data_IF_467959621174
#
_entry.id   IF_467959621174
#
_cell.length_a   1.000
_cell.length_b   1.000
_cell.length_c   1.000
_cell.angle_alpha   90.00
_cell.angle_beta   90.00
_cell.angle_gamma   90.00
#
_symmetry.space_group_name_H-M   'P 1'
#
loop_
_entity.id
_entity.type
_entity.pdbx_description
1 polymer ?
#
# COMPACT_ATOMS: atom_id res chain seq x y z
N UNK A 1 -11.23 37.24 7.38
CA UNK A 1 -10.22 37.83 7.98
C UNK A 1 -10.01 36.78 9.14
N UNK A 2 -8.83 36.30 9.15
CA UNK A 2 -8.06 35.77 10.51
C UNK A 2 -8.05 34.04 10.14
N UNK A 3 -6.61 34.08 9.94
CA UNK A 3 -5.55 32.89 10.86
C UNK A 3 -6.03 31.40 10.64
N UNK A 4 -5.52 30.75 9.32
CA UNK A 4 -5.46 29.50 9.21
C UNK A 4 -3.79 29.52 9.47
N UNK A 5 -3.27 28.74 10.78
CA UNK A 5 -2.07 28.51 11.43
C UNK A 5 -1.21 27.74 10.62
N UNK A 6 0.08 28.57 10.68
CA UNK A 6 1.32 27.68 9.63
C UNK A 6 1.64 26.50 10.61
N UNK A 7 1.52 25.21 10.15
CA UNK A 7 1.81 24.05 10.37
C UNK A 7 3.47 23.61 9.58
N UNK A 8 4.32 24.02 10.60
CA UNK A 8 5.75 24.00 9.75
C UNK A 8 6.29 23.44 9.02
N UNK A 9 6.63 23.45 7.86
CA UNK A 9 7.32 22.46 7.36
C UNK A 9 8.40 23.02 7.69
N UNK A 10 9.51 22.18 7.60
CA UNK A 10 11.39 22.24 8.04
C UNK A 10 11.84 22.48 6.87
N UNK A 11 12.07 24.00 7.03
CA UNK A 11 12.81 24.37 5.91
C UNK A 11 14.16 23.94 5.57
N UNK A 12 14.79 23.68 4.02
CA UNK A 12 16.26 23.09 3.85
C UNK A 12 17.04 23.51 4.72
N UNK A 13 17.18 25.17 4.99
CA UNK A 13 18.01 25.17 6.28
C UNK A 13 18.42 24.34 7.62
N UNK A 14 17.12 23.90 7.92
CA UNK A 14 17.23 22.89 9.23
C UNK A 14 17.60 21.54 9.02
N UNK A 15 17.51 20.83 8.03
CA UNK A 15 17.63 19.59 7.44
C UNK A 15 19.38 19.60 7.43
N UNK A 16 20.05 20.77 6.78
CA UNK A 16 21.53 20.65 6.93
C UNK A 16 21.84 21.35 8.02
N UNK A 17 21.05 21.48 9.03
CA UNK A 17 22.06 21.94 10.56
C UNK A 17 21.76 21.37 11.26
N UNK A 18 20.94 19.68 11.35
CA UNK A 18 21.53 18.51 12.09
C UNK A 18 21.98 17.43 11.86
N UNK A 19 22.85 17.63 10.50
CA UNK A 19 23.97 16.96 10.03
C UNK A 19 25.86 16.67 10.34
N UNK A 20 25.76 18.10 11.40
CA UNK A 20 27.19 18.13 12.30
C UNK A 20 27.54 17.23 13.54
N UNK A 21 26.63 16.47 13.89
CA UNK A 21 27.05 15.65 15.27
C UNK A 21 27.97 14.12 14.10
N UNK A 22 28.82 14.03 14.27
CA UNK A 22 30.00 13.04 13.88
C UNK A 22 29.01 11.73 14.12
N UNK A 23 28.33 10.99 12.99
CA UNK A 23 28.08 10.00 13.27
C UNK A 23 29.24 9.59 11.72
N UNK A 24 30.24 8.62 12.15
CA UNK A 24 30.78 7.51 11.91
C UNK A 24 30.22 6.94 10.61
N UNK A 25 30.72 7.19 9.61
CA UNK A 25 29.87 6.27 8.24
C UNK A 25 30.21 5.02 8.34
N UNK A 26 29.91 4.11 9.48
CA UNK A 26 30.06 2.74 8.88
C UNK A 26 29.93 2.42 8.03
N UNK A 27 31.06 2.07 6.87
CA UNK A 27 30.71 1.81 5.37
C UNK A 27 29.84 0.58 5.36
N UNK A 28 28.75 1.30 5.13
CA UNK A 28 28.07 -0.02 4.15
C UNK A 28 28.42 -1.38 3.47
N UNK A 29 28.40 -2.45 4.13
CA UNK A 29 29.54 -3.66 3.12
C UNK A 29 28.64 -3.48 2.06
N UNK A 30 29.76 -3.45 1.16
CA UNK A 30 29.92 -3.18 -0.55
C UNK A 30 28.80 -4.64 -0.50
N UNK A 31 27.76 -4.56 -1.47
CA UNK A 31 26.66 -5.78 -2.20
C UNK A 31 27.69 -7.04 -2.30
N UNK A 32 28.20 -7.36 -1.06
CA UNK A 32 29.01 -8.55 -1.20
C UNK A 32 28.12 -9.84 -1.04
N UNK A 33 27.85 -10.45 -1.58
CA UNK A 33 27.31 -12.07 -2.34
C UNK A 33 28.05 -12.94 -1.41
N UNK A 34 27.17 -13.27 0.29
CA UNK A 34 27.08 -14.21 0.47
C UNK A 34 26.57 -15.01 -0.64
N UNK A 35 26.57 -16.21 -1.01
CA UNK A 35 25.97 -16.88 -1.60
C UNK A 35 25.52 -17.87 -0.54
N UNK A 36 23.93 -17.21 -0.32
CA UNK A 36 23.20 -17.95 0.38
C UNK A 36 22.40 -18.71 -0.65
N UNK A 37 23.08 -20.02 -0.74
CA UNK A 37 22.34 -21.02 -1.22
C UNK A 37 21.16 -20.79 -1.77
N UNK A 38 20.94 -21.06 -3.11
CA UNK A 38 19.46 -21.25 -3.45
C UNK A 38 18.93 -22.59 -3.09
N UNK A 39 17.93 -22.84 -2.31
CA UNK A 39 17.29 -23.31 -1.59
C UNK A 39 15.91 -22.88 -2.12
N UNK A 40 15.10 -23.27 -2.66
CA UNK A 40 13.86 -23.06 -3.63
C UNK A 40 13.05 -22.37 -1.89
N UNK A 41 12.41 -21.66 -1.91
CA UNK A 41 11.68 -20.96 -0.54
C UNK A 41 10.17 -22.02 -0.50
N UNK A 42 10.52 -22.91 0.38
CA UNK A 42 9.10 -23.94 0.66
C UNK A 42 8.27 -22.86 1.55
N UNK A 43 6.51 -23.36 0.97
CA UNK A 43 5.72 -22.85 1.65
C UNK A 43 5.04 -23.51 3.21
N UNK A 44 5.36 -22.32 3.94
CA UNK A 44 5.18 -22.97 5.38
C UNK A 44 3.87 -23.50 5.28
N UNK A 45 3.82 -24.54 6.39
CA UNK A 45 2.71 -25.23 7.03
C UNK A 45 1.59 -24.85 7.35
N UNK A 46 2.25 -23.86 8.67
CA UNK A 46 1.27 -23.49 10.13
C UNK A 46 1.09 -21.91 9.59
N UNK A 47 0.56 -21.41 11.06
CA UNK A 47 0.99 -19.75 10.92
C UNK A 47 1.60 -19.76 12.27
N UNK A 48 2.27 -20.11 12.94
CA UNK A 48 2.64 -20.22 14.15
C UNK A 48 4.44 -19.39 13.40
N UNK A 49 5.17 -19.43 14.19
CA UNK A 49 6.54 -18.17 14.28
C UNK A 49 7.73 -19.32 14.07
N UNK A 50 7.61 -20.81 14.26
CA UNK A 50 8.42 -21.61 13.73
C UNK A 50 8.23 -22.08 12.37
N UNK A 51 7.02 -22.23 12.04
CA UNK A 51 6.29 -22.84 10.59
C UNK A 51 6.86 -21.24 10.05
N UNK A 52 7.44 -19.89 10.25
CA UNK A 52 7.66 -18.87 9.10
C UNK A 52 9.05 -18.59 9.49
N UNK A 53 9.75 -19.16 10.33
CA UNK A 53 11.52 -18.82 11.09
C UNK A 53 12.46 -18.65 9.56
N UNK A 54 12.14 -20.00 8.87
CA UNK A 54 12.58 -19.59 7.36
C UNK A 54 12.77 -18.65 6.31
N UNK A 55 11.32 -17.84 6.35
CA UNK A 55 11.11 -17.26 5.88
C UNK A 55 11.76 -15.79 5.78
N UNK A 56 11.20 -15.65 7.53
CA UNK A 56 12.24 -14.49 8.53
C UNK A 56 13.19 -14.18 7.85
N UNK A 57 13.98 -15.67 7.82
CA UNK A 57 15.28 -15.66 7.82
C UNK A 57 16.38 -15.02 6.03
N UNK A 58 14.96 -14.71 5.35
CA UNK A 58 15.00 -14.17 4.06
C UNK A 58 15.40 -12.53 4.34
N UNK A 59 15.15 -11.77 5.06
CA UNK A 59 15.18 -10.69 5.47
C UNK A 59 16.28 -9.74 6.71
N UNK A 60 16.65 -8.70 5.63
CA UNK A 60 18.07 -7.99 6.30
C UNK A 60 17.56 -7.31 7.26
N UNK A 61 17.28 -7.85 8.48
CA UNK A 61 16.50 -6.91 10.15
C UNK A 61 18.29 -6.30 10.35
N UNK A 62 18.13 -5.64 10.39
CA UNK A 62 18.72 -5.19 11.95
C UNK A 62 18.49 -6.10 13.22
N UNK A 63 19.76 -6.28 13.91
CA UNK A 63 19.16 -7.11 15.16
C UNK A 63 18.91 -6.14 16.19
N UNK A 64 17.90 -6.67 16.91
CA UNK A 64 17.13 -5.47 17.56
C UNK A 64 15.65 -5.34 17.33
N UNK A 65 15.59 -4.97 15.91
CA UNK A 65 14.60 -4.17 14.77
C UNK A 65 13.55 -4.73 15.38
N UNK A 66 12.15 -4.35 15.43
CA UNK A 66 10.84 -5.08 15.28
C UNK A 66 10.19 -3.76 14.32
N UNK A 67 10.26 -4.20 12.54
CA UNK A 67 9.87 -3.34 11.93
C UNK A 67 8.13 -3.71 12.26
N UNK A 68 7.05 -2.87 12.64
CA UNK A 68 5.72 -3.38 12.58
C UNK A 68 5.46 -1.74 12.04
N UNK A 69 5.80 -1.15 10.46
CA UNK A 69 5.07 -0.14 10.03
C UNK A 69 5.38 -0.50 8.50
N UNK A 70 5.09 -1.81 7.98
CA UNK A 70 4.66 -2.74 6.82
C UNK A 70 3.60 -1.95 6.15
N UNK A 71 2.88 -1.18 6.63
CA UNK A 71 1.71 -0.73 5.78
C UNK A 71 2.03 0.83 5.18
N UNK A 72 3.11 1.28 5.63
CA UNK A 72 4.01 2.53 4.83
C UNK A 72 5.05 2.30 4.12
N UNK A 73 5.48 1.35 4.61
CA UNK A 73 6.75 0.85 3.38
C UNK A 73 7.43 -0.98 3.62
N UNK A 74 6.85 -1.78 2.73
CA UNK A 74 7.48 -3.05 2.89
C UNK A 74 8.81 -3.42 2.93
N UNK A 75 9.41 -4.38 3.66
CA UNK A 75 10.48 -4.94 3.77
C UNK A 75 10.47 -5.96 2.32
N UNK A 76 11.50 -5.06 1.30
CA UNK A 76 12.21 -6.31 0.10
C UNK A 76 13.01 -7.42 0.48
N UNK A 77 12.62 -8.81 0.66
CA UNK A 77 13.51 -10.27 0.63
C UNK A 77 14.56 -9.82 0.40
N UNK A 78 16.16 -10.56 0.55
CA UNK A 78 17.52 -10.92 0.19
C UNK A 78 17.14 -10.72 -1.75
N UNK A 79 16.59 -11.65 -1.85
CA UNK A 79 16.84 -12.11 -3.59
C UNK A 79 15.83 -10.97 -3.87
N UNK A 80 14.96 -9.99 -3.81
CA UNK A 80 14.66 -8.71 -4.55
C UNK A 80 15.51 -8.43 -4.32
N UNK A 81 16.35 -7.68 -3.41
CA UNK A 81 17.28 -6.32 -3.32
C UNK A 81 18.58 -7.19 -4.06
N UNK A 82 18.76 -8.07 -3.95
CA UNK A 82 19.91 -9.17 -5.27
C UNK A 82 19.51 -8.65 -6.81
N UNK A 83 18.48 -8.74 -6.76
CA UNK A 83 18.23 -9.03 -8.62
C UNK A 83 17.99 -7.28 -8.64
N UNK A 84 17.83 -6.32 -7.73
CA UNK A 84 17.85 -4.97 -8.35
C UNK A 84 19.48 -4.51 -8.41
N UNK A 85 20.26 -5.20 -7.41
CA UNK A 85 21.62 -4.77 -7.73
C UNK A 85 22.25 -5.00 -8.70
N UNK A 86 21.87 -6.75 -9.56
CA UNK A 86 22.25 -7.51 -10.33
C UNK A 86 21.72 -6.74 -11.94
N UNK A 87 20.72 -6.19 -11.42
CA UNK A 87 20.15 -5.32 -12.93
C UNK A 87 21.05 -4.10 -12.81
N UNK A 88 21.52 -3.57 -11.71
CA UNK A 88 22.50 -1.96 -11.79
C UNK A 88 23.83 -2.36 -12.64
N UNK A 89 24.71 -3.52 -11.89
CA UNK A 89 25.43 -3.62 -12.49
C UNK A 89 26.01 -4.29 -14.03
N UNK A 90 24.33 -4.87 -14.15
CA UNK A 90 23.82 -5.07 -15.80
C UNK A 90 24.26 -3.88 -16.69
N UNK A 91 23.18 -3.30 -16.26
CA UNK A 91 23.27 -1.63 -17.20
C UNK A 91 25.04 -0.99 -16.60
N UNK A 92 25.63 -0.90 -15.81
CA UNK A 92 27.09 -0.39 -15.52
C UNK A 92 28.13 -1.09 -16.50
N UNK A 93 27.90 -2.86 -16.63
CA UNK A 93 29.04 -3.27 -17.89
C UNK A 93 28.29 -3.11 -19.02
N UNK A 94 27.15 -3.23 -19.45
CA UNK A 94 26.89 -2.72 -20.53
C UNK A 94 25.53 -2.09 -20.72
N UNK A 95 25.40 -0.23 -20.94
CA UNK A 95 24.11 0.56 -20.84
C UNK A 95 22.90 -0.13 -21.82
N UNK A 96 23.12 -0.34 -23.07
CA UNK A 96 22.38 -0.66 -23.50
C UNK A 96 21.89 -2.17 -23.87
N UNK A 97 22.07 -3.43 -24.08
CA UNK A 97 22.00 -4.69 -23.66
C UNK A 97 21.50 -4.66 -22.18
N UNK A 98 21.88 -4.44 -21.44
CA UNK A 98 21.63 -4.22 -19.88
C UNK A 98 20.08 -3.64 -19.78
N UNK A 99 20.12 -2.27 -20.52
CA UNK A 99 18.30 -1.95 -20.43
C UNK A 99 17.75 -2.89 -20.83
N UNK A 100 18.07 -3.39 -22.33
CA UNK A 100 17.63 -4.46 -23.21
C UNK A 100 16.81 -5.54 -22.57
N UNK A 101 17.85 -6.25 -22.09
CA UNK A 101 17.79 -7.57 -21.27
C UNK A 101 16.88 -7.12 -19.79
N UNK A 102 17.01 -6.02 -19.13
CA UNK A 102 15.21 -5.57 -18.47
C UNK A 102 14.34 -5.50 -18.61
N UNK A 103 14.53 -4.88 -19.90
CA UNK A 103 12.59 -4.10 -20.53
C UNK A 103 12.47 -5.56 -21.00
N UNK A 104 12.74 -6.47 -21.62
CA UNK A 104 12.70 -7.96 -21.97
C UNK A 104 12.12 -8.52 -20.70
N UNK A 105 12.98 -8.80 -19.75
CA UNK A 105 12.31 -9.17 -17.81
C UNK A 105 10.86 -8.21 -18.04
N UNK A 106 10.51 -7.23 -17.83
CA UNK A 106 9.62 -6.28 -17.94
C UNK A 106 8.41 -6.89 -18.69
N UNK A 107 8.54 -6.94 -19.59
CA UNK A 107 7.51 -7.04 -21.03
C UNK A 107 6.81 -8.64 -20.56
N UNK A 108 8.29 -9.87 -20.51
CA UNK A 108 7.71 -10.81 -20.93
C UNK A 108 7.17 -11.51 -19.20
N UNK A 109 8.14 -10.96 -18.52
CA UNK A 109 7.77 -12.12 -16.78
C UNK A 109 6.82 -11.32 -15.97
N UNK A 110 7.52 -9.31 -15.62
CA UNK A 110 6.79 -9.22 -14.60
C UNK A 110 5.33 -8.49 -15.19
N UNK A 111 5.27 -8.53 -16.17
CA UNK A 111 3.94 -7.98 -16.54
C UNK A 111 2.90 -9.01 -16.77
N UNK A 112 2.73 -10.59 -17.73
CA UNK A 112 2.53 -11.61 -17.05
C UNK A 112 2.47 -11.92 -16.01
N UNK A 113 3.27 -12.17 -14.97
CA UNK A 113 3.29 -12.97 -13.42
C UNK A 113 2.57 -11.56 -12.79
N UNK A 114 1.71 -10.57 -12.95
CA UNK A 114 1.27 -9.81 -12.08
C UNK A 114 0.05 -9.83 -12.57
N UNK A 115 -0.23 -9.83 -14.00
CA UNK A 115 -1.73 -10.17 -14.46
C UNK A 115 -2.38 -11.52 -14.06
N UNK A 116 -1.47 -12.60 -13.92
CA UNK A 116 -1.85 -13.48 -13.23
C UNK A 116 -1.94 -14.05 -11.95
N UNK A 117 -1.15 -13.10 -10.94
CA UNK A 117 -1.23 -13.20 -9.53
C UNK A 117 -2.46 -12.34 -9.23
N UNK A 118 -3.04 -11.47 -10.30
CA UNK A 118 -4.06 -10.74 -10.07
C UNK A 118 -5.42 -10.93 -10.33
N UNK A 119 -5.56 -11.85 -11.52
CA UNK A 119 -6.60 -12.01 -12.42
C UNK A 119 -6.99 -11.04 -13.31
N UNK A 120 -5.59 -10.56 -13.95
CA UNK A 120 -5.84 -9.88 -14.96
C UNK A 120 -5.48 -10.11 -16.61
N UNK A 121 -5.67 -9.30 -17.22
CA UNK A 121 -5.30 -9.45 -18.73
C UNK A 121 -4.08 -8.61 -18.52
N UNK A 122 -2.87 -8.87 -19.57
CA UNK A 122 -1.59 -7.89 -19.54
C UNK A 122 -1.74 -6.78 -19.96
N UNK A 123 -2.88 -6.17 -21.05
CA UNK A 123 -3.33 -5.23 -21.71
C UNK A 123 -3.78 -4.06 -20.63
N UNK A 124 -4.44 -4.57 -19.52
CA UNK A 124 -5.05 -3.95 -18.50
C UNK A 124 -4.17 -3.16 -17.52
N UNK A 125 -3.04 -3.73 -17.26
CA UNK A 125 -2.10 -3.22 -16.14
C UNK A 125 -0.83 -2.51 -16.98
N UNK A 126 -0.28 -1.27 -16.52
CA UNK A 126 0.42 -0.27 -16.65
C UNK A 126 1.38 -0.06 -15.37
N UNK A 127 2.52 -0.18 -15.17
CA UNK A 127 3.19 -0.29 -14.47
C UNK A 127 3.60 1.29 -13.88
N UNK A 128 3.11 1.62 -12.71
CA UNK A 128 3.87 3.17 -11.76
C UNK A 128 4.89 3.14 -11.04
N UNK A 129 5.32 4.01 -10.70
CA UNK A 129 6.15 4.08 -9.47
C UNK A 129 5.08 4.06 -7.86
N UNK A 130 3.77 3.98 -7.69
CA UNK A 130 3.42 3.55 -6.60
C UNK A 130 1.71 3.94 -6.99
N UNK A 131 0.77 3.78 -5.74
CA UNK A 131 -0.43 4.31 -6.15
C UNK A 131 -0.54 5.31 -6.16
N UNK A 132 -0.01 6.55 -5.79
CA UNK A 132 -0.47 7.74 -5.92
C UNK A 132 0.01 8.42 -6.99
N UNK A 133 0.74 7.47 -7.96
CA UNK A 133 0.85 8.22 -9.43
C UNK A 133 -0.39 7.69 -9.78
N UNK A 134 -0.35 6.51 -9.94
CA UNK A 134 -1.70 5.30 -10.58
C UNK A 134 -2.89 6.40 -10.42
N UNK A 135 -3.39 6.34 -9.37
CA UNK A 135 -4.78 7.48 -8.36
C UNK A 135 -4.50 8.44 -9.10
N UNK A 136 -4.07 9.65 -9.72
CA UNK A 136 -3.80 10.37 -10.38
C UNK A 136 -4.12 10.31 -11.89
N UNK A 137 -3.11 9.37 -12.24
CA UNK A 137 -3.75 8.74 -13.91
C UNK A 137 -4.92 8.70 -14.07
N UNK A 138 -5.74 7.76 -13.03
CA UNK A 138 -7.01 7.76 -13.46
C UNK A 138 -7.79 8.96 -12.93
N UNK A 139 -7.96 9.58 -12.28
CA UNK A 139 -8.30 10.86 -12.17
C UNK A 139 -8.10 12.16 -13.19
N UNK A 140 -6.89 11.90 -13.67
CA UNK A 140 -6.36 13.01 -14.89
C UNK A 140 -7.01 12.68 -16.05
N UNK A 141 -7.14 11.07 -16.13
CA UNK A 141 -7.48 10.36 -17.59
C UNK A 141 -9.09 10.54 -17.48
N UNK A 142 -9.30 10.70 -16.40
CA UNK A 142 -11.00 10.67 -16.63
C UNK A 142 -11.90 11.98 -17.30
N UNK A 143 -13.00 12.12 -17.81
CA UNK A 143 -13.29 13.16 -18.94
C UNK A 143 -14.07 13.98 -18.16
N UNK A 144 -14.09 14.91 -17.67
CA UNK A 144 -15.17 15.04 -16.66
C UNK A 144 -15.49 16.87 -16.72
N UNK A 145 -16.80 17.22 -17.25
CA UNK A 145 -17.03 18.61 -17.26
C UNK A 145 -17.31 19.52 -16.11
N UNK A 146 -17.35 20.76 -16.08
CA UNK A 146 -17.80 21.60 -15.12
C UNK A 146 -18.70 21.62 -14.40
N UNK A 147 -19.04 21.23 -12.76
CA UNK A 147 -19.81 20.56 -12.93
C UNK A 147 -20.30 19.33 -12.48
N UNK A 148 -19.27 18.45 -13.16
CA UNK A 148 -19.86 17.57 -12.75
C UNK A 148 -19.01 16.78 -11.12
N UNK A 149 -19.58 15.45 -10.96
CA UNK A 149 -19.53 15.11 -9.17
C UNK A 149 -18.53 14.02 -9.47
N UNK A 150 -17.46 14.19 -8.64
CA UNK A 150 -17.12 12.60 -7.60
C UNK A 150 -17.26 12.29 -6.20
N UNK A 151 -17.48 11.27 -5.92
CA UNK A 151 -17.42 11.17 -4.89
C UNK A 151 -16.39 10.61 -4.11
N UNK A 152 -15.89 10.65 -2.90
CA UNK A 152 -14.74 10.06 -1.94
C UNK A 152 -15.25 10.06 -0.63
N UNK A 153 -14.50 9.33 0.08
CA UNK A 153 -15.03 8.77 1.55
C UNK A 153 -13.74 9.83 2.51
N UNK A 154 -14.22 9.97 3.19
CA UNK A 154 -13.27 10.32 4.37
C UNK A 154 -11.99 9.78 5.03
N UNK A 155 -12.12 8.54 4.82
CA UNK A 155 -11.08 7.44 5.01
C UNK A 155 -10.24 7.30 4.07
N UNK A 156 -10.40 8.05 2.61
CA UNK A 156 -8.96 8.37 1.46
C UNK A 156 -7.70 8.40 2.11
N UNK A 157 -6.67 8.07 1.95
CA UNK A 157 -5.44 8.58 1.72
C UNK A 157 -5.12 9.71 1.22
N UNK A 158 -4.47 10.63 1.66
CA UNK A 158 -3.97 12.11 0.67
C UNK A 158 -3.76 12.43 -0.51
N UNK A 159 -2.98 10.61 -1.25
CA UNK A 159 -2.78 10.19 -2.11
C UNK A 159 -4.20 10.13 -3.07
N UNK A 160 -5.25 9.35 -2.31
CA UNK A 160 -6.29 9.44 -3.64
C UNK A 160 -7.13 10.77 -3.26
N UNK A 161 -6.89 11.52 -1.96
CA UNK A 161 -7.97 12.89 -2.07
C UNK A 161 -7.33 13.73 -3.18
N UNK A 162 -6.22 14.06 -3.15
CA UNK A 162 -5.22 15.50 -3.57
C UNK A 162 -5.46 15.64 -5.07
N UNK A 163 -5.24 14.25 -6.02
CA UNK A 163 -5.62 14.57 -7.49
C UNK A 163 -7.50 15.32 -7.74
N UNK A 164 -8.28 14.77 -6.37
CA UNK A 164 -9.68 15.21 -6.97
C UNK A 164 -10.03 16.69 -6.52
N UNK A 165 -9.49 17.04 -5.17
CA UNK A 165 -8.92 18.17 -4.84
C UNK A 165 -8.39 19.36 -5.86
N UNK A 166 -7.40 19.14 -6.48
CA UNK A 166 -6.50 19.74 -7.76
C UNK A 166 -7.51 19.84 -8.94
N UNK A 167 -8.38 18.71 -9.24
CA UNK A 167 -9.46 18.82 -10.24
C UNK A 167 -10.70 20.08 -9.76
N UNK A 168 -11.13 19.66 -8.68
CA UNK A 168 -12.11 20.65 -7.93
C UNK A 168 -11.56 22.77 -8.59
N UNK A 169 -10.24 22.50 -8.21
CA UNK A 169 -9.91 23.52 -8.34
C UNK A 169 -9.61 23.89 -9.82
N UNK A 170 -8.59 23.28 -10.97
CA UNK A 170 -8.89 23.28 -11.84
C UNK A 170 -9.64 23.24 -12.92
N UNK A 171 -10.57 22.67 -12.82
CA UNK A 171 -11.57 22.13 -14.01
C UNK A 171 -13.14 22.06 -13.57
N UNK A 172 -13.09 23.26 -12.20
CA UNK A 172 -14.47 22.95 -11.97
C UNK A 172 -15.48 22.13 -11.43
N UNK A 173 -14.94 20.50 -11.02
CA UNK A 173 -15.95 20.00 -10.98
C UNK A 173 -16.55 19.78 -9.34
N UNK A 174 -17.47 18.84 -9.05
CA UNK A 174 -17.81 18.86 -7.87
C UNK A 174 -17.26 17.64 -6.82
N UNK A 175 -16.66 17.62 -5.71
CA UNK A 175 -15.85 16.65 -4.70
C UNK A 175 -17.06 16.70 -3.58
N UNK A 176 -17.62 15.68 -3.43
CA UNK A 176 -18.34 14.92 -2.33
C UNK A 176 -17.93 14.36 -1.07
N UNK A 177 -17.91 14.54 -0.10
CA UNK A 177 -17.42 13.66 0.67
C UNK A 177 -18.05 12.81 1.47
N UNK A 178 -18.54 11.69 1.40
CA UNK A 178 -18.89 10.81 2.40
C UNK A 178 -18.10 10.26 3.86
N UNK A 179 -18.82 10.47 4.69
CA UNK A 179 -18.69 9.79 6.16
C UNK A 179 -18.74 8.72 6.52
N UNK A 180 -17.33 7.86 6.48
CA UNK A 180 -17.45 6.67 6.92
C UNK A 180 -16.96 6.12 8.09
N UNK A 181 -17.83 5.86 9.09
CA UNK A 181 -17.47 5.47 10.30
C UNK A 181 -16.38 4.27 10.50
N UNK A 182 -15.34 4.65 11.55
CA UNK A 182 -14.07 3.66 11.64
C UNK A 182 -14.40 3.56 13.44
N UNK A 183 -14.45 2.18 13.56
CA UNK A 183 -15.06 1.31 12.75
C UNK A 183 -16.84 1.39 12.07
N UNK A 184 -16.68 1.03 11.37
CA UNK A 184 -18.37 0.54 10.60
C UNK A 184 -18.77 -0.40 10.85
N UNK A 185 -19.99 -0.99 11.21
CA UNK A 185 -20.74 -1.86 10.79
C UNK A 185 -20.36 -3.38 10.49
N UNK A 186 -20.94 -2.64 8.71
CA UNK A 186 -20.62 -3.83 7.39
C UNK A 186 -20.55 -3.25 6.39
N UNK A 187 -20.05 -4.27 5.43
CA UNK A 187 -20.03 -3.63 4.00
C UNK A 187 -21.17 -3.38 3.24
N UNK A 188 -22.28 -3.73 3.88
CA UNK A 188 -23.83 -2.97 2.96
C UNK A 188 -24.02 -2.01 4.11
N UNK A 189 -23.56 -0.82 4.83
CA UNK A 189 -23.39 0.27 5.46
C UNK A 189 -22.73 1.44 4.23
N UNK A 190 -21.58 0.95 4.43
CA UNK A 190 -20.52 1.67 3.49
C UNK A 190 -21.76 1.30 2.22
N UNK A 191 -21.79 0.59 1.60
CA UNK A 191 -22.34 0.69 0.39
C UNK A 191 -23.47 1.35 0.19
N UNK A 192 -24.64 1.57 0.98
CA UNK A 192 -25.22 2.55 1.36
C UNK A 192 -24.99 4.08 1.27
N UNK A 193 -24.65 4.08 2.46
CA UNK A 193 -24.02 5.48 2.49
C UNK A 193 -23.19 6.28 1.11
N UNK A 194 -22.45 5.46 0.37
CA UNK A 194 -22.02 5.96 -0.92
C UNK A 194 -23.24 5.83 -2.22
N UNK A 195 -24.12 5.08 -2.03
CA UNK A 195 -25.14 4.99 -3.03
C UNK A 195 -26.36 6.69 -2.45
N UNK A 196 -26.58 6.67 -1.45
CA UNK A 196 -27.36 7.53 -1.19
C UNK A 196 -26.75 8.63 -1.23
N UNK A 197 -25.27 8.99 -1.63
CA UNK A 197 -24.51 10.17 -1.85
C UNK A 197 -24.92 10.58 -3.51
N UNK A 198 -25.07 9.58 -4.36
CA UNK A 198 -25.22 9.51 -5.63
C UNK A 198 -26.05 10.51 -6.36
N UNK A 199 -25.70 11.30 -6.87
CA UNK A 199 -26.25 12.12 -7.84
C UNK A 199 -26.26 12.13 -9.62
N UNK A 200 -27.34 12.74 -10.32
CA UNK A 200 -27.54 13.22 -11.84
C UNK A 200 -26.52 13.30 -12.49
N UNK A 201 -25.42 13.92 -11.33
CA UNK A 201 -24.09 14.72 -11.79
C UNK A 201 -23.18 13.93 -11.75
N UNK A 202 -23.07 12.58 -10.46
CA UNK A 202 -22.25 11.51 -10.37
C UNK A 202 -21.25 11.03 -11.64
N UNK A 203 -20.16 10.90 -11.74
CA UNK A 203 -19.38 10.25 -13.27
C UNK A 203 -18.18 9.41 -12.24
N UNK A 204 -18.10 9.40 -11.06
CA UNK A 204 -17.26 8.51 -10.15
C UNK A 204 -17.42 8.57 -8.67
N UNK A 205 -17.11 7.49 -8.14
CA UNK A 205 -17.35 6.88 -7.01
C UNK A 205 -15.21 6.70 -6.76
N UNK A 206 -14.40 7.23 -5.81
CA UNK A 206 -13.12 6.90 -5.81
C UNK A 206 -13.17 6.62 -4.03
N UNK A 207 -12.41 6.00 -3.85
CA UNK A 207 -12.52 4.77 -3.01
C UNK A 207 -10.98 3.61 -2.53
N UNK A 208 -10.45 3.87 -1.25
CA UNK A 208 -10.11 2.35 -0.81
C UNK A 208 -10.66 1.52 -0.79
N UNK A 209 -9.49 0.04 -1.12
CA UNK A 209 -10.10 -1.15 -1.09
C UNK A 209 -9.72 -1.46 0.72
N UNK A 210 -8.81 -0.95 1.13
CA UNK A 210 -8.47 -1.00 2.28
C UNK A 210 -8.02 0.31 3.24
N UNK A 211 -8.75 0.46 4.22
CA UNK A 211 -8.15 2.08 4.84
C UNK A 211 -6.83 2.15 5.24
N UNK A 212 -6.82 3.44 5.62
CA UNK A 212 -5.51 3.72 6.09
C UNK A 212 -5.57 2.39 7.77
N UNK A 213 -6.85 2.79 8.22
CA UNK A 213 -7.24 2.63 9.45
C UNK A 213 -7.25 0.62 9.59
N UNK A 214 -7.07 0.15 8.40
CA UNK A 214 -6.95 -1.29 8.69
C UNK A 214 -8.49 -2.18 8.18
N UNK A 215 -9.59 -1.40 7.89
CA UNK A 215 -11.02 -1.91 7.37
C UNK A 215 -10.93 -2.01 5.98
N UNK A 216 -11.64 -2.92 5.53
CA UNK A 216 -12.07 -3.80 4.36
C UNK A 216 -13.22 -2.97 3.70
N UNK A 217 -13.50 -2.35 2.52
CA UNK A 217 -14.71 -1.91 1.83
C UNK A 217 -14.85 -3.49 0.91
N UNK A 218 -16.07 -3.00 0.47
CA UNK A 218 -16.80 -3.95 -0.10
C UNK A 218 -16.87 -3.43 -1.52
N UNK A 219 -15.68 -4.04 -2.22
CA UNK A 219 -15.25 -3.01 -3.30
C UNK A 219 -15.88 -3.74 -4.37
N UNK A 220 -16.47 -5.17 -4.77
CA UNK A 220 -17.39 -5.77 -5.99
C UNK A 220 -18.82 -4.79 -5.80
N UNK A 221 -19.24 -5.24 -4.52
CA UNK A 221 -20.74 -4.55 -4.03
C UNK A 221 -21.04 -3.04 -4.62
N UNK A 222 -19.78 -1.82 -3.73
CA UNK A 222 -19.38 -0.92 -4.67
C UNK A 222 -19.55 -0.88 -5.99
N UNK A 223 -18.56 -1.45 -6.76
CA UNK A 223 -18.51 -1.19 -8.17
C UNK A 223 -19.88 -2.03 -9.13
N UNK A 224 -20.39 -2.92 -8.56
CA UNK A 224 -21.87 -3.33 -8.90
C UNK A 224 -22.94 -1.85 -9.10
N UNK A 225 -22.68 -1.48 -7.43
CA UNK A 225 -23.83 -0.07 -7.01
C UNK A 225 -23.93 1.13 -8.27
N UNK A 226 -22.19 1.29 -8.19
CA UNK A 226 -21.99 2.52 -9.39
C UNK A 226 -22.34 2.06 -10.74
N UNK A 227 -22.52 0.89 -11.10
CA UNK A 227 -22.61 0.47 -12.43
C UNK A 227 -23.86 0.50 -12.60
N UNK A 228 -25.25 0.01 -11.63
CA UNK A 228 -26.14 0.08 -11.56
C UNK A 228 -26.54 1.66 -12.12
N UNK A 229 -25.77 2.72 -11.13
CA UNK A 229 -25.99 4.14 -11.62
C UNK A 229 -25.37 4.70 -12.95
N UNK A 230 -24.62 4.13 -13.48
CA UNK A 230 -23.92 4.63 -14.75
C UNK A 230 -22.40 5.49 -14.03
N UNK A 231 -22.38 4.95 -12.98
CA UNK A 231 -21.11 5.76 -12.26
C UNK A 231 -20.22 5.19 -12.37
N UNK A 232 -18.47 5.18 -12.74
CA UNK A 232 -17.41 4.93 -12.39
C UNK A 232 -16.58 4.41 -11.19
N UNK A 233 -16.03 3.26 -10.87
CA UNK A 233 -15.79 2.59 -9.94
C UNK A 233 -14.17 2.87 -9.86
N UNK A 234 -13.19 3.99 -9.17
CA UNK A 234 -11.91 3.83 -9.12
C UNK A 234 -11.47 3.63 -7.56
N UNK A 235 -9.86 3.06 -7.62
CA UNK A 235 -10.05 2.03 -6.33
C UNK A 235 -8.58 2.08 -5.83
N UNK A 236 -8.62 2.41 -4.74
CA UNK A 236 -7.45 2.71 -3.92
C UNK A 236 -6.76 1.27 -3.07
N UNK A 237 -5.92 0.75 -4.26
CA UNK A 237 -5.53 -0.85 -3.48
C UNK A 237 -4.62 -0.73 -2.62
N UNK A 238 -3.67 0.12 -2.30
CA UNK A 238 -2.56 0.41 -1.70
C UNK A 238 -1.96 -0.63 -0.46
N UNK A 239 -3.41 -0.75 -0.07
CA UNK A 239 -3.29 -1.41 1.82
C UNK A 239 -3.82 -2.94 1.33
N UNK A 240 -4.70 -3.06 0.52
CA UNK A 240 -4.97 -4.15 0.23
C UNK A 240 -4.15 -5.54 -0.61
N UNK A 241 -4.08 -5.17 -1.63
CA UNK A 241 -3.08 -6.35 -2.34
C UNK A 241 -1.80 -6.82 -1.77
N UNK A 242 -1.84 -8.32 -1.52
CA UNK A 242 -0.83 -8.69 -0.65
C UNK A 242 -0.64 -9.09 0.71
N UNK A 243 -1.58 -8.67 1.38
CA UNK A 243 -2.71 -8.83 2.39
C UNK A 243 -3.49 -9.98 2.33
N UNK A 244 -4.15 -9.84 1.70
CA UNK A 244 -5.21 -10.39 0.95
C UNK A 244 -5.58 -10.85 -0.11
N UNK A 245 -5.92 -12.30 -0.83
CA UNK A 245 -6.05 -12.87 -2.08
C UNK A 245 -7.30 -11.63 -3.13
N UNK A 246 -6.23 -11.09 -4.23
CA UNK A 246 -7.07 -9.86 -5.11
C UNK A 246 -7.36 -10.53 -6.28
N UNK A 247 -8.53 -10.48 -6.67
CA UNK A 247 -8.96 -10.96 -8.07
C UNK A 247 -9.51 -10.02 -8.81
N UNK A 248 -8.75 -9.04 -9.56
CA UNK A 248 -9.25 -8.02 -9.94
C UNK A 248 -11.02 -8.17 -11.54
N UNK A 249 -10.42 -8.83 -11.91
CA UNK A 249 -11.72 -9.42 -12.73
C UNK A 249 -12.98 -9.50 -11.65
N UNK A 250 -12.91 -10.49 -10.49
CA UNK A 250 -14.16 -10.48 -9.50
C UNK A 250 -14.42 -9.27 -8.88
N UNK A 251 -13.55 -8.32 -8.67
CA UNK A 251 -13.73 -7.09 -8.43
C UNK A 251 -14.77 -5.92 -9.26
N UNK A 252 -14.42 -6.31 -10.40
CA UNK A 252 -15.25 -6.10 -11.11
C UNK A 252 -15.63 -4.26 -11.28
N UNK A 253 -14.68 -3.84 -10.87
CA UNK A 253 -13.84 -2.09 -11.33
C UNK A 253 -13.19 -1.34 -11.90
N UNK A 254 -13.68 -0.27 -12.52
CA UNK A 254 -13.07 0.14 -13.33
C UNK A 254 -12.09 0.35 -13.79
N UNK A 255 -11.23 0.91 -12.59
CA UNK A 255 -9.50 0.89 -12.39
C UNK A 255 -9.21 0.74 -10.78
N UNK A 256 -8.25 0.66 -10.94
CA UNK A 256 -7.64 -0.32 -9.55
C UNK A 256 -6.16 0.11 -9.67
N UNK A 257 -5.35 1.37 -8.57
CA UNK A 257 -3.95 1.56 -8.40
C UNK A 257 -3.70 0.94 -7.09
N UNK A 258 -2.02 0.24 -6.95
CA UNK A 258 -1.14 0.01 -5.95
C UNK A 258 -0.14 0.02 -6.14
N UNK A 259 0.36 0.35 -4.92
CA UNK A 259 1.58 0.04 -4.64
C UNK A 259 2.27 -0.95 -4.06
N UNK A 260 2.82 -1.98 -5.05
CA UNK A 260 3.85 -3.29 -5.02
C UNK A 260 4.99 -3.39 -3.82
N UNK A 261 5.62 -2.51 -3.31
CA UNK A 261 6.99 -1.80 -2.30
C UNK A 261 5.80 -2.07 -0.99
N UNK A 262 4.60 -2.27 -0.42
CA UNK A 262 4.37 -2.56 0.89
C UNK A 262 4.00 -3.50 1.01
N UNK A 263 2.84 -4.63 0.86
CA UNK A 263 2.42 -5.56 1.03
C UNK A 263 2.81 -7.24 0.08
N UNK A 264 2.96 -6.45 -1.34
CA UNK A 264 4.02 -7.59 -2.16
C UNK A 264 5.10 -8.14 -1.81
N UNK A 265 5.89 -6.92 -0.69
CA UNK A 265 7.25 -6.96 -0.47
C UNK A 265 8.50 -6.24 -1.84
N UNK A 266 8.09 -5.82 -2.83
CA UNK A 266 8.36 -5.48 -4.02
C UNK A 266 9.49 -4.47 -3.70
N UNK A 267 10.46 -3.69 -4.72
CA UNK A 267 11.24 -2.53 -4.60
C UNK A 267 10.24 -1.45 -4.28
N UNK A 268 11.24 -0.16 -3.67
CA UNK A 268 10.78 1.05 -3.19
C UNK A 268 10.72 1.49 -4.74
N UNK A 269 9.69 1.95 -4.71
CA UNK A 269 9.73 3.21 -6.36
C UNK A 269 8.53 1.93 -7.37
N UNK A 270 8.15 1.02 -7.02
CA UNK A 270 7.38 0.37 -7.68
C UNK A 270 5.57 0.49 -7.13
N UNK A 271 4.31 0.28 -8.35
CA UNK A 271 3.16 0.10 -8.45
C UNK A 271 2.63 -0.13 -9.69
N UNK A 272 1.32 -0.34 -9.94
CA UNK A 272 0.62 -0.21 -10.84
C UNK A 272 -0.48 0.09 -10.93
N UNK A 273 -1.14 0.44 -12.20
CA UNK A 273 -2.65 0.36 -12.22
C UNK A 273 -3.47 -0.16 -13.26
N UNK A 274 -4.60 -0.69 -13.18
CA UNK A 274 -5.22 -1.41 -13.91
C UNK A 274 -6.46 -0.66 -14.32
N UNK A 275 -7.05 -1.07 -15.57
CA UNK A 275 -7.77 -0.53 -16.21
C UNK A 275 -8.48 -1.41 -16.61
N UNK A 276 -9.73 -1.65 -16.68
CA UNK A 276 -10.38 -2.66 -17.38
C UNK A 276 -10.88 -1.92 -18.52
N UNK A 277 -10.84 -3.45 -19.17
CA UNK A 277 -10.60 -3.65 -21.12
C UNK A 277 -12.24 -2.88 -21.18
N UNK A 278 -13.53 -2.91 -21.07
CA UNK A 278 -14.47 -2.01 -20.86
C UNK A 278 -14.65 -0.49 -20.40
N UNK A 279 -13.58 0.00 -19.48
CA UNK A 279 -13.62 1.27 -19.47
C UNK A 279 -12.46 2.22 -19.72
N UNK A 280 -11.70 1.57 -21.21
CA UNK A 280 -10.41 2.00 -21.05
C UNK A 280 -10.80 3.30 -22.01
N UNK A 281 -12.21 3.50 -22.99
CA UNK A 281 -12.10 4.31 -23.74
C UNK A 281 -12.71 5.55 -22.60
N UNK A 282 -12.86 5.72 -21.61
CA UNK A 282 -13.01 6.17 -20.55
C UNK A 282 -12.01 7.47 -19.50
N UNK A 283 -10.98 6.63 -19.69
CA UNK A 283 -9.83 6.72 -18.99
C UNK A 283 -8.88 7.17 -19.75
N UNK A 284 -8.85 8.55 -20.44
CA UNK A 284 -7.38 8.60 -21.27
C UNK A 284 -6.09 8.93 -20.93
N UNK A 285 -5.15 8.27 -21.62
CA UNK A 285 -3.41 8.28 -21.06
C UNK A 285 -3.44 9.93 -20.62
N UNK A 286 -2.24 10.71 -19.92
CA UNK A 286 -2.09 11.78 -19.63
C UNK A 286 -0.79 11.68 -20.48
N UNK A 287 0.29 10.73 -21.11
CA UNK A 287 1.37 10.23 -21.77
C UNK A 287 1.32 10.52 -22.86
N UNK A 288 0.51 10.19 -23.94
CA UNK A 288 0.49 9.54 -25.04
C UNK A 288 -1.27 9.56 -25.46
N UNK A 289 -1.75 10.30 -26.95
CA UNK A 289 -3.09 9.85 -27.57
C UNK A 289 -3.00 8.64 -27.95
N UNK A 290 -3.32 7.85 -27.66
CA UNK A 290 -3.99 6.18 -27.75
C UNK A 290 -4.26 6.64 -29.72
N UNK A 291 -4.61 7.21 -29.95
CA UNK A 291 -5.42 7.15 -31.20
C UNK A 291 -3.90 7.31 -32.28
N UNK A 292 -2.79 8.36 -31.58
CA UNK A 292 -1.48 8.14 -32.35
C UNK A 292 -0.62 7.40 -32.26
N UNK A 293 -0.05 6.62 -30.74
CA UNK A 293 0.48 5.80 -30.50
C UNK A 293 -0.65 4.45 -30.39
N UNK A 294 0.34 2.96 -31.01
CA UNK A 294 -0.64 1.82 -30.92
C UNK A 294 -0.16 1.44 -29.44
N UNK A 295 -0.35 1.82 -28.51
CA UNK A 295 0.40 1.59 -27.05
C UNK A 295 -0.68 0.96 -25.94
N UNK A 296 -1.25 -0.06 -25.66
CA UNK A 296 -2.25 -0.63 -24.77
C UNK A 296 -2.19 0.30 -23.24
N UNK A 297 -0.98 0.85 -22.91
CA UNK A 297 -0.48 1.39 -21.43
C UNK A 297 -0.75 2.53 -21.62
N UNK A 298 -1.48 2.67 -20.50
CA UNK A 298 -1.66 3.94 -19.98
C UNK A 298 -0.79 4.66 -19.46
N UNK A 299 0.12 4.12 -18.55
CA UNK A 299 1.42 4.28 -17.74
C UNK A 299 2.00 5.47 -18.48
N UNK A 300 3.51 5.66 -17.29
CA UNK A 300 4.20 6.99 -18.01
C UNK A 300 5.07 6.42 -18.63
N UNK A 301 5.50 6.44 -20.31
CA UNK A 301 6.46 6.14 -21.45
C UNK A 301 7.80 6.80 -20.74
N UNK A 302 9.18 6.51 -21.60
CA UNK A 302 10.17 6.53 -21.23
C UNK A 302 11.17 5.68 -20.23
N UNK A 303 12.19 6.29 -20.10
CA UNK A 303 13.27 5.49 -19.74
C UNK A 303 12.99 5.72 -17.59
N UNK A 304 12.67 4.38 -17.34
CA UNK A 304 12.54 3.98 -15.89
C UNK A 304 13.55 3.80 -15.24
N UNK A 305 13.70 3.16 -14.05
CA UNK A 305 14.33 2.31 -13.15
C UNK A 305 14.06 0.93 -13.71
N UNK A 306 14.87 0.66 -14.74
CA UNK A 306 14.59 -1.15 -15.19
C UNK A 306 14.56 -1.84 -14.53
N UNK A 307 16.03 -1.68 -13.27
CA UNK A 307 16.71 -2.96 -12.46
C UNK A 307 15.56 -2.88 -11.22
N UNK A 308 14.97 -2.05 -10.67
CA UNK A 308 13.64 -1.96 -9.87
C UNK A 308 12.48 -2.52 -10.01
N UNK A 309 12.16 -1.99 -11.81
CA UNK A 309 11.15 -2.79 -12.05
C UNK A 309 11.42 -4.09 -12.57
N UNK A 310 12.51 -4.79 -12.81
CA UNK A 310 12.47 -5.99 -13.28
C UNK A 310 12.68 -6.99 -12.34
N UNK A 311 12.80 -6.50 -10.90
CA UNK A 311 13.00 -7.45 -9.70
C UNK A 311 11.61 -7.15 -9.34
N UNK A 312 10.89 -6.69 -9.71
CA UNK A 312 9.16 -7.12 -9.18
C UNK A 312 9.02 -9.30 -9.94
N UNK A 313 9.78 -8.93 -10.65
CA UNK A 313 9.25 -10.78 -11.01
C UNK A 313 9.42 -11.71 -9.89
N UNK A 314 10.77 -11.45 -9.32
CA UNK A 314 11.46 -11.87 -7.98
C UNK A 314 10.20 -11.77 -7.12
N UNK A 315 9.93 -10.88 -6.54
CA UNK A 315 9.09 -9.56 -5.72
C UNK A 315 7.73 -10.94 -5.54
N UNK A 316 7.44 -11.28 -6.89
CA UNK A 316 5.83 -12.14 -7.27
C UNK A 316 6.41 -13.12 -6.84
N UNK A 317 7.65 -13.62 -7.79
CA UNK A 317 7.91 -14.99 -7.10
C UNK A 317 7.92 -15.78 -5.66
N UNK A 318 8.17 -14.96 -5.24
CA UNK A 318 8.57 -14.46 -3.56
C UNK A 318 6.50 -14.97 -2.80
N UNK A 319 5.99 -14.03 -3.31
CA UNK A 319 4.96 -14.00 -2.32
C UNK A 319 4.32 -15.14 -3.36
N UNK A 320 4.61 -15.97 -4.76
CA UNK A 320 3.81 -17.15 -4.89
C UNK A 320 4.16 -18.76 -4.24
N UNK A 321 5.54 -18.59 -3.86
CA UNK A 321 5.77 -19.68 -2.79
C UNK A 321 5.13 -19.85 -1.76
N UNK A 322 4.92 -18.15 -1.29
CA UNK A 322 4.46 -18.46 0.18
C UNK A 322 2.85 -18.77 -0.47
N UNK A 323 2.14 -18.45 -1.00
CA UNK A 323 0.97 -18.07 -1.45
C UNK A 323 0.08 -17.01 -0.79
N UNK A 324 -0.73 -16.95 -1.47
CA UNK A 324 -1.72 -15.56 -1.10
C UNK A 324 -2.51 -15.93 0.09
N UNK A 325 -3.10 -17.21 -0.14
CA UNK A 325 -3.74 -17.45 1.59
C UNK A 325 -2.83 -17.82 2.86
N UNK A 326 -2.16 -18.20 2.30
CA UNK A 326 -1.10 -18.36 3.67
C UNK A 326 -0.41 -16.97 4.32
N UNK A 327 -0.29 -16.08 3.17
CA UNK A 327 0.32 -14.72 3.98
C UNK A 327 -0.73 -14.09 4.52
N UNK A 328 -2.36 -14.17 3.88
CA UNK A 328 -3.25 -13.56 4.61
C UNK A 328 -3.14 -14.23 6.43
N UNK A 329 -3.46 -15.79 5.89
CA UNK A 329 -3.74 -16.10 7.08
C UNK A 329 -2.84 -16.07 8.66
N UNK A 330 -1.24 -16.27 7.72
CA UNK A 330 -0.30 -15.38 8.83
C UNK A 330 -0.34 -13.83 9.38
N UNK A 331 -0.46 -13.11 8.62
CA UNK A 331 -0.53 -12.03 9.08
C UNK A 331 -2.28 -11.38 10.22
N UNK A 332 -3.28 -12.04 9.73
CA UNK A 332 -4.46 -12.40 10.96
C UNK A 332 -3.53 -13.23 12.13
N UNK A 333 -3.30 -14.38 11.90
CA UNK A 333 -2.68 -15.17 13.35
C UNK A 333 -1.63 -13.76 14.29
N UNK A 334 -1.10 -13.04 13.28
CA UNK A 334 -0.30 -11.77 14.06
C UNK A 334 -1.13 -10.85 14.52
N UNK A 335 -2.28 -10.30 13.52
CA UNK A 335 -3.26 -9.21 14.08
C UNK A 335 -4.33 -10.07 15.57
N UNK A 336 -4.32 -11.11 14.95
CA UNK A 336 -5.23 -11.71 16.25
C UNK A 336 -4.55 -11.62 17.54
N UNK A 337 -3.18 -12.11 17.34
CA UNK A 337 -2.97 -12.28 18.83
C UNK A 337 -2.49 -11.19 19.46
N UNK A 338 -2.04 -9.72 18.55
CA UNK A 338 -1.85 -8.39 18.83
C UNK A 338 -3.13 -7.82 19.61
N UNK A 339 -4.25 -8.10 18.83
CA UNK A 339 -5.28 -7.84 19.57
C UNK A 339 -6.08 -8.58 20.50
N UNK A 340 -5.82 -9.60 20.91
CA UNK A 340 -5.92 -10.57 22.26
C UNK A 340 -4.96 -9.99 23.35
N UNK A 341 -3.78 -9.25 23.11
CA UNK A 341 -3.20 -9.00 24.28
C UNK A 341 -3.88 -7.06 24.28
N UNK A 342 -3.98 -7.05 23.84
CA UNK A 342 -4.30 -5.25 23.83
C UNK A 342 -5.49 -5.31 24.99
N UNK A 343 -6.50 -6.07 24.46
CA UNK A 343 -7.48 -6.60 25.52
C UNK A 343 -7.05 -7.01 26.95
N UNK A 344 -6.35 -7.27 26.91
CA UNK A 344 -5.31 -7.10 28.46
C UNK A 344 -4.66 -5.87 29.04
N UNK A 345 -4.66 -4.69 28.17
CA UNK A 345 -3.97 -3.57 28.71
C UNK A 345 -5.25 -2.34 28.95
N UNK A 346 -5.23 -1.94 30.11
CA UNK A 346 -5.93 -0.94 30.87
C UNK A 346 -5.65 0.65 29.55
N UNK A 347 -7.00 0.93 29.20
CA UNK A 347 -7.53 1.98 28.83
C UNK A 347 -7.36 1.69 27.14
N UNK A 348 -6.98 0.84 26.64
CA UNK A 348 -6.95 0.57 25.02
C UNK A 348 -8.41 0.32 24.83
N UNK A 349 -8.77 1.19 23.81
CA UNK A 349 -9.78 1.20 22.99
C UNK A 349 -9.41 0.42 21.37
N UNK A 350 -9.92 -0.60 20.84
CA UNK A 350 -9.35 -1.33 19.46
C UNK A 350 -10.90 -0.96 18.56
N UNK A 351 -10.09 -0.28 17.68
CA UNK A 351 -10.91 0.63 16.51
C UNK A 351 -10.80 -0.22 15.39
N UNK A 352 -9.83 -1.49 15.25
CA UNK A 352 -9.99 -2.40 14.09
C UNK A 352 -11.41 -2.83 13.71
N UNK A 353 -11.79 -3.45 12.21
CA UNK A 353 -12.91 -3.79 12.32
C UNK A 353 -12.86 -4.99 13.03
N UNK A 354 -14.61 -5.51 13.43
CA UNK A 354 -14.28 -6.58 14.59
C UNK A 354 -14.95 -7.87 13.87
N UNK A 355 -14.77 -8.13 12.62
CA UNK A 355 -15.00 -9.54 11.68
C UNK A 355 -14.06 -9.47 10.93
N UNK A 356 -13.34 -10.70 10.34
CA UNK A 356 -12.49 -10.89 9.10
C UNK A 356 -13.17 -10.14 7.97
N UNK A 357 -14.24 -9.93 7.65
CA UNK A 357 -14.85 -9.47 6.26
C UNK A 357 -14.40 -7.58 6.14
N UNK A 358 -14.18 -7.14 7.21
CA UNK A 358 -14.49 -5.81 7.45
C UNK A 358 -13.06 -5.20 8.50
N UNK A 359 -12.13 -6.53 8.15
CA UNK A 359 -10.51 -5.93 8.92
C UNK A 359 -9.42 -6.91 8.40
N UNK A 360 -8.82 -5.72 7.73
CA UNK A 360 -8.04 -6.28 7.27
C UNK A 360 -6.98 -7.05 8.35
N UNK A 361 -5.84 -8.22 7.43
CA UNK A 361 -5.14 -9.22 8.42
C UNK A 361 -3.95 -8.98 8.68
N UNK A 362 -3.48 -7.61 8.33
CA UNK A 362 -1.98 -7.28 8.80
C UNK A 362 -1.82 -5.93 9.36
N UNK A 363 -3.08 -5.07 9.86
CA UNK A 363 -3.48 -3.78 10.16
C UNK A 363 -4.39 -3.52 11.52
N UNK A 364 -3.50 -3.39 12.35
CA UNK A 364 -4.39 -3.07 13.75
C UNK A 364 -4.20 -1.37 13.85
N UNK A 365 -5.36 -0.97 14.21
CA UNK A 365 -5.42 0.45 14.60
C UNK A 365 -6.17 0.54 16.46
N UNK A 366 -5.93 0.99 16.87
CA UNK A 366 -6.18 1.39 18.72
C UNK A 366 -5.71 2.59 19.39
N UNK A 367 -6.89 2.65 19.97
CA UNK A 367 -6.52 4.36 21.17
C UNK A 367 -6.05 3.73 22.52
N UNK A 368 -5.30 4.42 23.53
CA UNK A 368 -4.99 4.25 24.33
C UNK A 368 -5.42 5.33 25.36
N UNK A 369 -5.87 5.40 26.53
CA UNK A 369 -5.93 6.56 27.13
C UNK A 369 -4.93 6.85 27.62
N UNK A 370 -4.68 8.69 27.86
CA UNK A 370 -3.06 9.09 28.03
C UNK A 370 -1.98 8.32 27.36
N UNK A 371 -2.46 8.44 25.93
CA UNK A 371 -0.94 8.33 25.66
C UNK A 371 -1.56 8.87 23.91
N UNK A 372 -0.61 9.74 23.70
CA UNK A 372 -0.72 10.85 22.23
C UNK A 372 0.37 9.67 21.43
N UNK A 373 -0.58 9.56 20.13
CA UNK A 373 -0.47 8.33 19.36
C UNK A 373 1.16 9.35 18.38
N UNK A 374 1.05 10.20 18.32
CA UNK A 374 2.55 11.30 17.59
C UNK A 374 3.95 10.36 18.63
N UNK A 375 3.48 10.61 20.14
CA UNK A 375 4.89 9.94 21.12
C UNK A 375 4.94 9.26 21.08
N UNK A 376 4.10 7.98 20.74
CA UNK A 376 3.83 6.62 21.11
C UNK A 376 4.85 6.44 20.46
N UNK A 377 5.34 6.35 18.67
CA UNK A 377 5.92 6.38 17.44
C UNK A 377 7.67 6.28 18.42
N UNK A 378 7.66 7.66 18.94
CA UNK A 378 9.15 7.86 19.02
C UNK A 378 9.28 7.19 20.39
N UNK A 379 8.41 6.98 21.01
CA UNK A 379 8.68 6.34 23.01
C UNK A 379 9.23 4.69 22.33
N UNK A 380 8.62 4.33 21.42
CA UNK A 380 8.36 2.83 20.85
C UNK A 380 9.69 2.42 20.09
N UNK A 381 9.75 3.50 19.39
CA UNK A 381 11.32 3.18 18.82
C UNK A 381 12.59 3.51 19.20
N UNK A 382 12.57 4.72 20.59
CA UNK A 382 13.87 5.00 21.42
C UNK A 382 13.95 3.56 22.42
N UNK A 383 12.70 2.60 22.80
CA UNK A 383 12.88 2.13 23.95
C UNK A 383 13.01 0.95 23.52
N UNK A 384 12.45 0.42 22.91
CA UNK A 384 12.58 -1.11 22.05
C UNK A 384 13.11 -1.58 20.70
N UNK A 385 13.38 0.17 19.63
CA UNK A 385 13.57 -0.63 18.33
C UNK A 385 12.49 -0.92 17.90
N UNK A 386 10.87 -0.08 18.39
CA UNK A 386 9.90 -1.13 17.27
C UNK A 386 9.53 0.19 16.15
N UNK A 387 9.26 0.44 15.21
CA UNK A 387 8.19 1.19 14.29
C UNK A 387 7.22 0.86 14.13
N UNK A 388 5.98 2.32 14.43
CA UNK A 388 4.93 1.87 14.24
C UNK A 388 4.07 3.22 13.38
N UNK A 389 3.01 3.09 13.54
CA UNK A 389 2.43 4.91 12.83
C UNK A 389 1.63 5.06 13.79
N UNK A 390 1.51 6.57 13.35
CA UNK A 390 0.15 7.24 14.39
C UNK A 390 -1.25 6.92 13.06
N UNK A 391 -2.26 7.33 13.82
CA UNK A 391 -3.33 7.28 12.68
C UNK A 391 -4.89 8.17 13.78
N UNK A 392 -4.18 9.98 13.15
CA UNK A 392 -5.05 10.83 13.31
C UNK A 392 -5.97 11.08 12.69
N UNK A 393 -7.36 10.81 12.89
CA UNK A 393 -8.31 10.78 11.59
C UNK A 393 -9.92 10.61 12.36
N UNK A 394 -10.49 11.62 12.06
CA UNK A 394 -12.51 11.13 12.66
C UNK A 394 -12.50 11.96 14.27
N UNK A 395 -11.21 12.35 14.87
CA UNK A 395 -11.25 12.44 15.97
C UNK A 395 -10.41 11.61 16.78
N UNK A 396 -10.47 10.49 16.12
CA UNK A 396 -8.97 9.06 17.00
C UNK A 396 -7.63 9.87 17.06
N UNK A 397 -6.90 9.96 18.29
CA UNK A 397 -5.68 9.77 18.19
C UNK A 397 -5.21 8.10 18.57
N UNK A 398 -5.21 7.53 17.75
CA UNK A 398 -4.77 6.24 17.27
C UNK A 398 -3.46 5.52 16.89
N UNK A 399 -3.33 4.46 17.66
CA UNK A 399 -1.58 3.86 17.23
C UNK A 399 -2.49 2.71 15.74
N UNK A 400 -1.31 2.48 14.55
CA UNK A 400 -1.35 1.75 13.88
C UNK A 400 -0.33 1.04 14.15
N UNK A 401 -0.37 -0.21 14.13
CA UNK A 401 0.56 -1.33 14.16
C UNK A 401 0.36 -2.31 12.74
N UNK A 402 1.13 -2.60 11.97
CA UNK A 402 0.91 -3.23 10.60
C UNK A 402 2.03 -4.11 10.68
N UNK A 403 2.08 -5.57 10.75
CA UNK A 403 2.69 -6.99 10.97
C UNK A 403 2.77 -7.29 9.58
N UNK A 404 3.54 -8.28 9.09
CA UNK A 404 3.83 -8.86 7.75
C UNK A 404 4.78 -9.97 8.06
N UNK A 405 5.08 -10.97 7.41
CA UNK A 405 5.76 -12.55 7.06
C UNK A 405 6.68 -12.44 8.46
N UNK A 406 7.18 -11.51 8.21
CA UNK A 406 8.86 -11.41 8.98
C UNK A 406 8.49 -11.05 10.74
N UNK A 407 7.40 -10.74 11.34
CA UNK A 407 7.22 -10.31 12.32
C UNK A 407 6.95 -11.66 13.06
N UNK A 408 6.88 -11.57 14.43
CA UNK A 408 7.06 -12.49 15.58
C UNK A 408 6.37 -12.35 16.40
N UNK A 409 5.48 -13.48 17.42
CA UNK A 409 4.56 -12.69 18.75
C UNK A 409 5.89 -12.98 19.93
N UNK A 410 6.61 -12.88 19.61
CA UNK A 410 7.71 -12.04 20.90
C UNK A 410 8.00 -10.88 20.79
N UNK A 411 7.86 -10.26 19.47
CA UNK A 411 7.88 -9.13 18.94
C UNK A 411 6.89 -8.30 19.88
N UNK A 412 5.44 -8.98 19.37
CA UNK A 412 4.48 -8.30 20.12
C UNK A 412 4.44 -8.13 21.22
N UNK A 413 4.83 -9.43 22.37
CA UNK A 413 4.91 -9.90 23.59
C UNK A 413 5.82 -8.17 23.79
N UNK A 414 6.95 -7.47 23.32
CA UNK A 414 7.77 -6.66 23.60
C UNK A 414 6.83 -5.21 23.67
N UNK A 415 6.28 -5.53 22.49
CA UNK A 415 5.44 -4.21 22.04
C UNK A 415 4.34 -3.91 23.23
N UNK A 416 3.57 -4.74 23.65
CA UNK A 416 2.60 -4.97 24.63
C UNK A 416 3.11 -4.72 25.91
N UNK A 417 4.18 -5.56 26.15
CA UNK A 417 4.70 -4.63 27.70
C UNK A 417 5.22 -3.33 28.12
N UNK A 418 5.88 -2.55 27.06
CA UNK A 418 6.14 -1.19 26.86
C UNK A 418 4.79 -0.77 26.66
N UNK A 419 3.74 -0.97 26.29
CA UNK A 419 2.55 -0.54 26.23
C UNK A 419 1.62 -0.16 27.20
N UNK A 420 2.09 -1.30 28.18
CA UNK A 420 1.50 -1.48 29.42
C UNK A 420 2.03 -0.26 30.46
N UNK A 421 2.88 -0.11 30.16
CA UNK A 421 3.67 1.11 31.28
C UNK A 421 3.64 2.41 30.47
N UNK A 422 3.41 2.27 29.07
CA UNK A 422 3.23 3.98 28.61
C UNK A 422 2.24 4.50 28.92
N UNK A 423 2.58 6.40 29.70
CA UNK A 423 1.77 7.24 30.34
C UNK A 423 2.45 8.02 29.29
N UNK A 424 1.62 9.67 29.18
CA UNK A 424 1.23 10.33 28.32
C UNK A 424 2.76 11.49 29.41
#
# INVERSE_FOLDING_TARGET
>A
MDDVSRQGFLSRRGFLKAGAAGATLASLPACGATELGRTPLAAPIGVDDSSWAHVRARFMLEPGLAYMNNASLGMPPTEVVKAVCDGYEAISREPLRGKNDLQFIITNQVLPRLAAYFGADVGELSLTRNATEGLHLQAMGLELNPGDEVIITTQEHPAGNMPWALRKVRHGIKVTEVFIPSPFESGEQVVALMEAAITSRTKAISFCHATRGGHLYPVRELSRMARRHGVMSLVDGAQAIGQIPVDLSDLECDAYSASLHKWILGPAGTGFMYVRKGARDQIKSSFSDQALIDSPSLGPGGTADFPVRAALSTAIDFCNALGAEKIERRCRYLSDYLKAGLLGVDGVNILSGSTPQISCPGSTIFEKTDLDAIKAVSLFEERIGTHIDEHQRDGHNAIRVSTHVYNTTAEIDRFLEVLSEARA
#
